data_IF_291911226297
#
_entry.id   IF_291911226297
#
_cell.length_a   1.000
_cell.length_b   1.000
_cell.length_c   1.000
_cell.angle_alpha   90.00
_cell.angle_beta   90.00
_cell.angle_gamma   90.00
#
_symmetry.space_group_name_H-M   'P 1'
#
loop_
_entity.id
_entity.type
_entity.pdbx_description
1 polymer ?
#
# COMPACT_ATOMS: atom_id res chain seq x y z
N UNK A 1 -8.41 -4.12 -0.65
CA UNK A 1 -7.85 -3.25 0.66
C UNK A 1 -8.63 -3.47 1.79
N UNK A 2 -7.56 -3.85 3.44
CA UNK A 2 -7.99 -3.99 4.14
C UNK A 2 -8.40 -2.68 5.55
N UNK A 3 -8.45 -1.25 4.31
CA UNK A 3 -9.01 -0.10 5.44
C UNK A 3 -10.46 0.40 5.44
N UNK A 4 -11.02 -0.84 6.01
CA UNK A 4 -12.40 -0.58 6.65
C UNK A 4 -12.51 -0.10 7.96
N UNK A 5 -13.87 0.40 8.18
CA UNK A 5 -13.83 0.72 9.61
C UNK A 5 -15.08 -0.20 10.64
N UNK A 6 -14.01 -0.81 11.45
CA UNK A 6 -12.78 -0.66 11.80
C UNK A 6 -11.76 -1.35 10.47
N UNK A 7 -10.40 -1.14 10.83
CA UNK A 7 -9.63 -2.23 9.42
C UNK A 7 -9.47 -3.92 10.01
N UNK A 8 -9.57 -4.24 8.16
CA UNK A 8 -9.56 -5.61 8.63
C UNK A 8 -7.53 -6.17 9.23
N UNK A 9 -8.02 -6.27 10.59
CA UNK A 9 -6.53 -6.79 11.28
C UNK A 9 -6.14 -7.66 11.34
N UNK A 10 -7.25 -8.89 11.45
CA UNK A 10 -7.04 -10.17 11.73
C UNK A 10 -7.34 -11.51 10.50
N UNK A 11 -6.75 -12.72 9.98
CA UNK A 11 -6.99 -13.54 8.96
C UNK A 11 -8.56 -13.85 9.02
N UNK A 12 -9.63 -13.97 10.48
CA UNK A 12 -10.46 -14.37 10.97
C UNK A 12 -11.47 -13.49 10.35
N UNK A 13 -10.74 -11.70 10.64
CA UNK A 13 -11.97 -11.07 9.89
C UNK A 13 -12.12 -10.89 8.29
N UNK A 14 -10.91 -11.25 7.70
CA UNK A 14 -10.42 -10.79 6.76
C UNK A 14 -11.61 -12.64 5.37
N UNK A 15 -11.37 -13.44 6.48
CA UNK A 15 -12.37 -14.64 5.70
C UNK A 15 -13.66 -14.02 5.72
N UNK A 16 -14.30 -13.77 6.80
CA UNK A 16 -15.74 -12.79 7.17
C UNK A 16 -15.80 -11.85 5.62
N UNK A 17 -15.19 -10.98 5.82
CA UNK A 17 -15.19 -9.96 4.79
C UNK A 17 -15.05 -10.72 3.35
N UNK A 18 -14.31 -11.45 3.10
CA UNK A 18 -14.21 -12.41 1.90
C UNK A 18 -15.74 -13.04 1.40
N UNK A 19 -16.29 -13.94 2.66
CA UNK A 19 -17.67 -14.16 2.17
C UNK A 19 -18.86 -13.10 2.49
N UNK A 20 -19.13 -12.21 3.08
CA UNK A 20 -19.85 -10.95 2.93
C UNK A 20 -19.30 -10.67 1.27
N UNK A 21 -18.08 -10.48 0.60
CA UNK A 21 -18.26 -9.94 -0.80
C UNK A 21 -18.67 -10.99 -1.64
N UNK A 22 -18.03 -12.29 -1.33
CA UNK A 22 -18.88 -13.47 -2.06
C UNK A 22 -20.62 -13.44 -2.16
N UNK A 23 -20.93 -13.41 -1.01
CA UNK A 23 -22.74 -13.16 -0.87
C UNK A 23 -23.01 -12.15 -1.83
N UNK A 24 -22.17 -10.51 -2.21
CA UNK A 24 -22.94 -9.97 -2.55
C UNK A 24 -22.59 -9.90 -4.68
N UNK A 25 -21.80 -11.09 -4.84
CA UNK A 25 -21.81 -11.38 -6.17
C UNK A 25 -22.77 -11.92 -6.85
N UNK A 26 -23.26 -11.26 -8.11
CA UNK A 26 -24.24 -11.52 -9.11
C UNK A 26 -24.19 -13.09 -9.37
N UNK A 27 -25.03 -14.02 -9.36
CA UNK A 27 -24.76 -15.37 -9.80
C UNK A 27 -23.91 -15.42 -10.95
N UNK A 28 -23.48 -16.56 -11.51
CA UNK A 28 -22.45 -16.74 -12.44
C UNK A 28 -21.47 -15.29 -12.18
N UNK A 29 -21.30 -14.92 -11.29
CA UNK A 29 -20.00 -14.08 -11.28
C UNK A 29 -17.92 -14.86 -11.51
N UNK A 30 -17.72 -14.69 -12.38
CA UNK A 30 -15.90 -15.48 -11.88
C UNK A 30 -15.33 -14.72 -10.97
N UNK A 31 -15.84 -13.44 -10.58
CA UNK A 31 -14.72 -12.92 -9.42
C UNK A 31 -14.37 -13.51 -8.35
N UNK A 32 -12.70 -13.19 -8.07
CA UNK A 32 -12.46 -14.00 -6.69
C UNK A 32 -11.17 -13.10 -6.22
N UNK A 33 -12.18 -12.54 -4.52
CA UNK A 33 -11.61 -11.36 -4.54
C UNK A 33 -10.52 -11.79 -3.49
N UNK A 34 -9.03 -11.03 -3.79
CA UNK A 34 -7.64 -11.51 -3.03
C UNK A 34 -7.80 -10.15 -2.38
N UNK A 35 -7.57 -10.92 -0.51
CA UNK A 35 -7.71 -10.33 1.06
C UNK A 35 -6.40 -9.69 0.95
N UNK A 36 -6.51 -8.99 2.13
CA UNK A 36 -5.23 -8.10 2.54
C UNK A 36 -5.76 -8.20 4.01
N UNK A 37 -4.32 -7.91 4.86
CA UNK A 37 -4.84 -7.74 6.44
C UNK A 37 -4.03 -5.55 6.92
N UNK A 38 -4.81 -5.16 7.34
CA UNK A 38 -4.13 -3.90 7.80
C UNK A 38 -2.93 -4.20 8.31
N UNK A 39 -1.66 -3.82 8.53
CA UNK A 39 -0.37 -3.68 8.88
C UNK A 39 -0.83 -2.70 10.27
N UNK A 40 -0.33 -3.11 11.09
CA UNK A 40 -0.54 -2.29 12.60
C UNK A 40 0.63 -2.47 13.76
N UNK A 41 0.99 -1.79 14.25
CA UNK A 41 2.64 -1.81 15.61
C UNK A 41 2.07 -2.88 16.43
N UNK A 42 0.46 -3.68 16.90
CA UNK A 42 0.34 -4.89 17.37
C UNK A 42 0.02 -6.11 16.59
N UNK A 43 0.54 -5.92 15.33
CA UNK A 43 0.38 -7.30 14.17
C UNK A 43 1.13 -8.47 14.75
N UNK A 44 0.19 -9.70 15.02
CA UNK A 44 1.04 -10.65 15.54
C UNK A 44 1.55 -11.56 14.22
N UNK A 45 2.57 -12.08 14.34
CA UNK A 45 3.56 -12.74 13.31
C UNK A 45 2.31 -13.98 13.06
N UNK A 46 1.84 -14.50 13.41
CA UNK A 46 0.94 -15.42 14.35
C UNK A 46 -0.65 -15.16 13.22
N UNK A 47 -0.48 -13.83 12.63
CA UNK A 47 -1.79 -13.90 11.77
C UNK A 47 -1.14 -13.67 10.15
N UNK A 48 0.23 -13.91 9.89
CA UNK A 48 0.80 -14.07 8.99
C UNK A 48 1.33 -15.43 8.38
N UNK A 49 1.26 -16.28 9.54
CA UNK A 49 1.34 -17.98 9.66
C UNK A 49 -0.11 -18.55 9.52
N UNK A 50 -1.20 -18.03 10.30
CA UNK A 50 -2.48 -18.47 9.78
C UNK A 50 -2.97 -18.63 8.61
N UNK A 51 -2.24 -17.71 7.68
CA UNK A 51 -2.63 -18.40 6.14
C UNK A 51 -2.82 -19.67 5.78
N UNK A 52 -3.87 -20.16 5.51
CA UNK A 52 -4.38 -21.05 5.06
C UNK A 52 -3.64 -21.38 3.38
N UNK A 53 -2.81 -22.08 2.91
CA UNK A 53 -1.84 -22.27 2.01
C UNK A 53 -2.65 -22.14 0.71
N UNK A 54 -4.65 -22.99 0.50
CA UNK A 54 -5.53 -22.84 -0.21
C UNK A 54 -5.82 -21.95 -0.56
N UNK A 55 -5.80 -20.57 0.01
CA UNK A 55 -6.47 -19.39 0.01
C UNK A 55 -5.58 -17.89 -0.11
N UNK A 56 -4.48 -18.53 -0.48
CA UNK A 56 -3.08 -17.03 -0.62
C UNK A 56 -3.14 -16.28 -1.38
N UNK A 57 -4.02 -15.46 -0.74
CA UNK A 57 -4.44 -13.95 -1.62
C UNK A 57 -3.94 -12.74 -0.32
N UNK A 58 -3.72 -13.33 0.45
CA UNK A 58 -3.69 -12.24 2.00
C UNK A 58 -2.02 -11.04 1.89
N UNK A 59 -2.08 -10.32 1.12
CA UNK A 59 -0.94 -9.32 1.70
C UNK A 59 -0.93 -8.54 2.59
N UNK A 60 0.21 -7.96 2.98
CA UNK A 60 -0.39 -6.82 4.61
C UNK A 60 0.33 -5.81 3.70
N UNK A 61 -0.76 -4.64 4.01
CA UNK A 61 -0.55 -2.65 3.85
C UNK A 61 -0.24 -2.42 4.43
N UNK A 62 0.54 -1.42 4.47
CA UNK A 62 1.74 -0.51 4.98
C UNK A 62 1.10 0.46 4.62
N UNK A 63 0.13 1.60 5.55
CA UNK A 63 0.37 3.25 5.24
C UNK A 63 1.27 3.87 6.46
N UNK A 64 1.98 4.53 5.78
CA UNK A 64 2.80 5.35 6.51
C UNK A 64 1.96 6.41 7.43
N UNK A 65 3.02 6.22 8.61
CA UNK A 65 1.69 7.00 9.66
C UNK A 65 2.48 9.32 9.37
N UNK A 66 0.87 9.30 10.12
CA UNK A 66 -0.35 10.50 11.03
C UNK A 66 -1.29 10.53 10.25
N UNK A 67 -2.46 9.70 11.11
CA UNK A 67 -3.76 9.86 10.67
C UNK A 67 -4.57 10.53 11.44
N UNK A 68 -5.38 11.79 11.38
CA UNK A 68 -6.17 12.36 12.09
C UNK A 68 -7.30 11.62 11.95
N UNK A 69 -7.21 10.01 11.29
CA UNK A 69 -7.93 8.80 11.27
C UNK A 69 -7.67 8.12 12.21
N UNK A 70 -8.82 7.88 13.62
CA UNK A 70 -8.71 6.98 14.46
C UNK A 70 -7.97 5.37 14.42
N UNK A 71 -7.05 5.08 13.42
CA UNK A 71 -6.55 3.89 13.14
C UNK A 71 -4.72 3.24 13.62
N UNK A 72 -4.36 2.63 13.77
CA UNK A 72 -2.73 2.39 14.46
C UNK A 72 -2.36 1.83 13.26
N UNK A 73 -1.26 3.05 13.33
CA UNK A 73 0.24 3.28 11.77
C UNK A 73 0.61 1.99 12.13
N UNK A 74 1.60 2.22 11.80
CA UNK A 74 2.54 1.03 11.41
C UNK A 74 4.11 1.11 11.96
N UNK A 75 5.19 0.99 12.52
CA UNK A 75 6.27 1.37 12.79
C UNK A 75 7.01 0.28 12.02
N UNK A 76 8.12 0.66 10.88
CA UNK A 76 9.07 -0.30 10.71
C UNK A 76 9.86 -1.51 11.78
N UNK A 77 10.50 -0.99 12.42
CA UNK A 77 11.07 -1.42 13.82
C UNK A 77 10.13 -2.09 14.41
N UNK A 78 8.85 -1.76 14.83
CA UNK A 78 7.95 -2.97 15.97
C UNK A 78 7.56 -3.85 14.71
N UNK A 79 6.89 -3.74 13.45
CA UNK A 79 6.51 -4.71 12.93
C UNK A 79 7.65 -5.80 12.23
N UNK A 80 9.01 -5.33 12.71
CA UNK A 80 10.45 -6.26 12.17
C UNK A 80 9.94 -7.83 12.40
N UNK A 81 9.08 -8.77 13.72
CA UNK A 81 8.66 -10.04 13.54
C UNK A 81 7.98 -10.40 12.55
N UNK A 82 7.14 -9.07 12.13
CA UNK A 82 6.09 -9.68 11.50
C UNK A 82 6.48 -9.37 9.91
N UNK A 83 7.20 -9.03 9.47
CA UNK A 83 8.22 -8.53 8.24
C UNK A 83 8.87 -9.57 8.08
N UNK A 84 9.93 -10.46 8.94
CA UNK A 84 10.27 -11.55 8.99
C UNK A 84 9.64 -12.93 8.49
N UNK A 85 8.79 -12.80 9.19
CA UNK A 85 7.49 -13.85 8.84
C UNK A 85 6.82 -13.76 7.35
N UNK A 86 6.76 -12.77 7.51
CA UNK A 86 6.37 -12.20 5.65
C UNK A 86 7.35 -12.88 4.55
N UNK A 87 8.75 -12.69 5.08
CA UNK A 87 9.67 -13.18 4.19
C UNK A 87 9.22 -14.92 4.18
N UNK A 88 9.48 -15.26 4.98
CA UNK A 88 9.45 -16.71 5.27
C UNK A 88 8.23 -17.43 4.74
N UNK A 89 7.27 -16.99 5.26
CA UNK A 89 5.63 -16.89 4.05
C UNK A 89 5.65 -17.12 2.47
N UNK A 90 7.17 -16.26 2.23
CA UNK A 90 6.38 -15.14 1.14
C UNK A 90 5.74 -14.43 0.61
N UNK A 91 5.18 -13.84 1.78
CA UNK A 91 4.06 -12.64 1.25
C UNK A 91 4.51 -11.15 1.11
N UNK A 92 3.73 -10.88 0.07
CA UNK A 92 4.13 -9.24 -0.37
C UNK A 92 3.75 -8.70 0.76
N UNK A 93 4.27 -7.46 1.07
CA UNK A 93 4.37 -6.67 1.51
C UNK A 93 3.82 -5.62 0.21
N UNK A 94 2.62 -4.71 0.91
CA UNK A 94 1.66 -3.35 0.03
C UNK A 94 2.24 -2.33 0.60
N UNK A 95 2.50 -1.27 0.14
CA UNK A 95 3.13 -0.08 0.52
C UNK A 95 2.29 0.70 0.14
N UNK A 96 1.47 1.83 0.91
CA UNK A 96 1.20 3.08 0.87
C UNK A 96 2.13 4.18 1.25
N UNK A 97 3.42 4.67 0.08
CA UNK A 97 4.79 4.99 0.52
C UNK A 97 4.42 6.53 0.78
N UNK A 98 4.06 7.32 1.66
CA UNK A 98 3.76 8.46 1.69
C UNK A 98 4.54 9.19 2.91
N UNK A 99 4.62 8.79 4.19
CA UNK A 99 4.56 9.90 5.17
C UNK A 99 3.52 11.23 5.35
N UNK A 100 3.40 11.99 6.94
CA UNK A 100 2.27 12.57 6.70
C UNK A 100 3.03 13.50 7.87
N UNK A 101 4.57 14.15 7.63
CA UNK A 101 4.76 14.40 8.18
C UNK A 101 4.15 16.33 8.37
N UNK A 102 3.46 17.14 8.66
CA UNK A 102 2.77 18.45 8.75
C UNK A 102 3.88 19.15 8.59
N UNK A 103 5.26 19.09 8.95
CA UNK A 103 6.33 20.02 8.54
C UNK A 103 6.73 19.23 7.06
N UNK A 104 6.64 18.27 5.93
CA UNK A 104 6.58 18.03 4.65
C UNK A 104 5.63 18.74 4.13
N UNK A 105 5.98 19.24 2.59
CA UNK A 105 5.01 19.57 1.70
C UNK A 105 3.92 18.22 1.20
N UNK A 106 2.74 18.01 1.03
CA UNK A 106 2.05 17.22 0.22
C UNK A 106 2.61 16.37 -1.11
N UNK A 107 2.44 17.78 -1.71
CA UNK A 107 3.51 16.65 -3.08
C UNK A 107 5.53 16.16 -3.03
N UNK A 108 5.37 16.31 -1.64
CA UNK A 108 6.77 15.54 -1.44
C UNK A 108 7.17 14.59 -0.39
N UNK A 109 5.64 14.48 0.18
CA UNK A 109 5.40 12.87 0.85
C UNK A 109 5.87 11.85 0.73
N UNK A 110 5.73 11.30 -0.81
CA UNK A 110 6.31 9.55 -1.24
C UNK A 110 7.95 9.89 -1.42
N UNK A 111 8.11 11.04 -1.97
CA UNK A 111 9.58 11.03 -2.31
C UNK A 111 10.49 11.25 -0.58
N UNK A 112 10.03 12.01 0.24
CA UNK A 112 10.41 11.27 1.79
C UNK A 112 10.64 10.56 2.35
N UNK A 113 9.55 9.66 1.67
CA UNK A 113 8.95 8.28 2.15
C UNK A 113 9.77 7.27 1.49
N UNK A 114 10.56 6.99 0.14
CA UNK A 114 11.55 6.79 -0.81
C UNK A 114 12.62 7.27 0.26
N UNK A 115 13.05 7.87 0.25
CA UNK A 115 14.70 8.54 0.95
C UNK A 115 14.21 7.99 2.44
N UNK A 116 13.60 7.99 2.93
CA UNK A 116 13.69 8.03 4.36
C UNK A 116 13.27 6.82 5.11
N UNK A 117 12.30 5.64 4.40
CA UNK A 117 11.49 4.61 4.54
C UNK A 117 11.98 3.17 3.75
N UNK A 118 11.65 3.74 2.71
CA UNK A 118 11.23 2.75 1.82
C UNK A 118 12.66 1.90 1.00
N UNK A 119 13.84 2.89 1.03
CA UNK A 119 15.13 2.65 0.53
C UNK A 119 15.55 1.60 1.62
N UNK A 120 15.93 2.48 2.51
CA UNK A 120 16.19 1.16 3.85
C UNK A 120 15.21 0.20 4.32
N UNK A 121 14.50 0.40 4.49
CA UNK A 121 13.49 -1.05 4.22
C UNK A 121 13.91 -2.04 3.46
N UNK A 122 13.84 -1.88 2.55
CA UNK A 122 14.61 -2.42 0.76
C UNK A 122 15.80 -3.26 1.76
N UNK A 123 16.61 -2.66 1.46
CA UNK A 123 18.05 -2.88 2.05
C UNK A 123 18.18 -3.71 2.96
N UNK A 124 17.43 -3.20 4.27
CA UNK A 124 17.43 -4.72 5.24
C UNK A 124 16.98 -5.28 5.46
N UNK A 125 15.81 -6.20 4.25
CA UNK A 125 14.52 -6.76 4.12
C UNK A 125 14.66 -7.92 3.10
N UNK A 126 15.54 -7.90 2.57
CA UNK A 126 16.02 -8.93 1.17
C UNK A 126 16.07 -10.26 2.14
N UNK A 127 15.23 -11.07 1.64
CA UNK A 127 14.01 -10.68 0.34
C UNK A 127 12.60 -10.67 0.07
N UNK A 128 12.00 -10.07 1.28
CA UNK A 128 11.06 -9.96 1.05
C UNK A 128 10.23 -9.00 -0.20
N UNK A 129 9.02 -9.42 -0.71
CA UNK A 129 8.60 -8.94 -1.63
C UNK A 129 7.71 -7.76 -1.74
N UNK A 130 8.02 -6.85 -2.76
CA UNK A 130 7.61 -5.32 -1.86
C UNK A 130 6.70 -4.73 -3.38
N UNK A 131 5.59 -4.44 -2.94
CA UNK A 131 4.33 -3.48 -3.84
C UNK A 131 4.45 -2.38 -3.33
N UNK A 132 4.82 -1.44 -4.42
CA UNK A 132 4.22 0.31 -3.94
C UNK A 132 3.43 0.75 -4.65
N UNK A 133 2.66 0.85 -3.96
CA UNK A 133 1.17 1.27 -4.56
C UNK A 133 1.20 2.38 -5.15
N UNK A 134 0.14 2.73 -6.15
CA UNK A 134 0.21 3.58 -6.40
C UNK A 134 0.81 5.06 -6.48
N UNK A 135 2.53 4.56 -7.68
CA UNK A 135 3.30 5.39 -7.31
C UNK A 135 3.02 6.87 -8.44
N UNK A 136 2.98 8.05 -6.96
CA UNK A 136 2.77 9.24 -8.32
C UNK A 136 4.22 9.95 -8.44
N UNK A 137 5.46 9.55 -7.96
CA UNK A 137 6.67 10.50 -8.19
C UNK A 137 7.72 9.42 -9.32
N UNK A 138 8.00 10.55 -9.90
CA UNK A 138 9.28 10.17 -10.63
C UNK A 138 10.32 9.68 -9.92
N UNK A 139 10.60 10.16 -8.67
CA UNK A 139 11.41 9.73 -7.74
C UNK A 139 10.90 8.23 -7.29
N UNK A 140 10.13 7.63 -8.04
CA UNK A 140 10.09 5.72 -7.57
C UNK A 140 10.35 5.03 -8.89
N UNK A 141 11.37 5.94 -9.88
CA UNK A 141 12.38 4.94 -10.41
C UNK A 141 13.06 4.52 -9.85
N UNK A 142 13.65 4.77 -8.72
CA UNK A 142 14.04 3.95 -7.67
C UNK A 142 14.19 2.34 -8.17
N UNK A 143 12.85 2.16 -7.71
CA UNK A 143 12.35 0.71 -7.84
C UNK A 143 12.98 -0.38 -9.58
N UNK A 144 13.27 0.67 -10.02
CA UNK A 144 14.01 -0.09 -11.32
C UNK A 144 15.78 -0.50 -11.14
N UNK A 145 16.14 0.05 -10.01
CA UNK A 145 17.14 -0.34 -9.62
C UNK A 145 17.33 -1.42 -8.76
N UNK A 146 16.27 -2.10 -7.88
CA UNK A 146 16.38 -3.18 -7.25
C UNK A 146 16.11 -4.40 -8.28
N UNK A 147 16.95 -5.15 -7.12
CA UNK A 147 16.48 -6.88 -7.63
C UNK A 147 15.54 -7.01 -8.27
N UNK A 148 15.27 -7.94 -9.31
CA UNK A 148 14.59 -7.88 -10.05
C UNK A 148 13.08 -8.67 -9.41
N UNK A 149 12.16 -8.74 -9.34
CA UNK A 149 10.90 -9.24 -8.74
C UNK A 149 10.31 -9.32 -7.14
N UNK A 150 12.16 -8.72 -6.69
CA UNK A 150 11.41 -8.28 -5.00
C UNK A 150 10.53 -6.63 -4.74
N UNK A 151 11.07 -5.60 -5.60
CA UNK A 151 9.96 -4.74 -5.93
C UNK A 151 9.58 -4.26 -6.83
N UNK A 152 8.19 -4.02 -6.82
CA UNK A 152 7.66 -3.80 -8.54
C UNK A 152 6.41 -2.69 -7.91
N UNK A 153 5.81 -1.86 -8.96
CA UNK A 153 5.09 -0.94 -8.21
C UNK A 153 3.67 -0.95 -9.06
N UNK A 154 2.49 -0.31 -8.86
CA UNK A 154 1.15 -0.24 -9.25
C UNK A 154 1.37 1.63 -9.84
N UNK A 155 0.70 1.56 -11.37
CA UNK A 155 0.29 3.04 -11.19
C UNK A 155 -1.57 2.74 -11.04
N UNK A 156 -1.77 3.69 -11.52
CA UNK A 156 -3.78 4.47 -11.16
C UNK A 156 -4.06 4.99 -12.20
N UNK A 157 -5.10 4.99 -13.18
CA UNK A 157 -5.05 5.39 -14.36
C UNK A 157 -5.64 6.78 -14.27
N UNK A 158 -5.21 7.34 -13.42
CA UNK A 158 -5.99 9.34 -13.15
C UNK A 158 -4.33 9.66 -12.95
N UNK A 159 -3.41 8.69 -12.68
CA UNK A 159 -1.89 9.71 -12.47
C UNK A 159 -1.18 8.65 -13.61
N UNK A 160 -1.62 8.16 -14.53
CA UNK A 160 -1.10 8.29 -16.11
C UNK A 160 -1.79 9.20 -16.47
N UNK A 161 -3.08 9.60 -16.42
CA UNK A 161 -3.94 11.06 -17.69
C UNK A 161 -3.91 12.32 -17.08
N UNK A 162 -3.58 12.90 -15.89
CA UNK A 162 -3.62 13.79 -15.16
C UNK A 162 -2.69 14.38 -14.59
N UNK A 163 -2.25 15.72 -14.44
CA UNK A 163 -1.32 16.09 -13.35
C UNK A 163 -1.97 17.13 -12.82
N UNK A 164 -1.28 17.32 -11.48
CA UNK A 164 -2.29 18.65 -10.45
C UNK A 164 -2.96 19.82 -11.41
N UNK A 165 -2.56 20.18 -12.09
CA UNK A 165 -3.46 21.21 -12.34
C UNK A 165 -4.84 20.64 -12.75
N UNK A 166 -5.07 19.49 -13.33
CA UNK A 166 -6.44 18.94 -13.56
C UNK A 166 -7.52 18.85 -11.73
N UNK A 167 -6.90 19.27 -10.36
CA UNK A 167 -6.95 19.79 -9.74
C UNK A 167 -7.94 21.12 -9.30
N UNK A 168 -7.33 22.02 -10.13
CA UNK A 168 -7.37 23.64 -10.38
C UNK A 168 -7.72 24.23 -11.31
N UNK A 169 -8.19 23.35 -12.63
CA UNK A 169 -8.59 23.57 -13.74
C UNK A 169 -9.54 23.93 -14.05
N UNK A 170 -10.16 25.40 -13.96
CA UNK A 170 -11.59 26.23 -14.19
C UNK A 170 -12.22 26.12 -12.76
N UNK A 171 -11.17 26.15 -11.63
CA UNK A 171 -11.81 25.89 -10.02
C UNK A 171 -11.24 24.62 -9.83
N UNK A 172 -11.75 24.78 -8.17
CA UNK A 172 -11.35 23.24 -7.48
C UNK A 172 -12.31 21.75 -8.02
N UNK A 173 -11.61 21.12 -8.15
CA UNK A 173 -11.99 19.71 -9.07
C UNK A 173 -11.99 18.71 -7.78
N UNK A 174 -12.84 18.93 -7.40
CA UNK A 174 -12.74 17.47 -5.66
C UNK A 174 -12.83 16.20 -6.31
N UNK A 175 -13.45 16.08 -7.26
CA UNK A 175 -13.47 13.98 -7.92
C UNK A 175 -11.73 13.99 -8.48
N UNK A 176 -11.04 14.75 -8.88
CA UNK A 176 -9.63 14.55 -9.01
C UNK A 176 -8.91 14.73 -7.82
N UNK A 177 -9.25 14.81 -6.35
CA UNK A 177 -8.53 14.14 -5.52
C UNK A 177 -8.24 13.01 -4.70
N UNK A 178 -7.05 12.63 -4.78
CA UNK A 178 -6.80 11.32 -4.50
C UNK A 178 -5.81 11.44 -3.66
N UNK A 179 -5.14 10.45 -2.52
CA UNK A 179 -3.74 10.06 -2.25
C UNK A 179 -3.33 8.75 -2.65
N UNK A 180 -2.09 9.14 -3.36
CA UNK A 180 -1.05 9.72 -3.27
C UNK A 180 -1.75 11.13 -4.35
N UNK A 181 -1.25 12.39 -3.65
CA UNK A 181 -1.80 13.32 -4.92
C UNK A 181 -1.08 13.48 -6.12
N UNK A 182 -2.22 14.19 -7.42
CA UNK A 182 -1.64 14.36 -8.34
C UNK A 182 -0.60 15.15 -8.67
N UNK A 183 0.75 14.95 -9.31
CA UNK A 183 1.99 15.77 -9.48
C UNK A 183 2.06 16.51 -10.48
N UNK A 184 3.24 17.22 -10.40
CA UNK A 184 3.69 18.28 -11.47
C UNK A 184 3.82 16.95 -13.16
N UNK A 185 3.36 17.60 -13.86
CA UNK A 185 3.37 17.06 -15.48
C UNK A 185 4.81 15.68 -15.41
N UNK A 186 5.91 16.76 -15.02
CA UNK A 186 7.11 15.94 -14.79
C UNK A 186 7.13 14.18 -14.46
N UNK A 187 6.53 13.96 -13.91
CA UNK A 187 6.33 12.94 -12.68
C UNK A 187 5.34 11.95 -13.47
N UNK A 188 4.85 12.55 -14.46
CA UNK A 188 2.64 11.91 -15.28
C UNK A 188 3.86 11.30 -16.47
N UNK A 189 5.27 12.11 -16.95
CA UNK A 189 5.73 11.54 -18.26
C UNK A 189 7.00 10.46 -18.03
N UNK A 190 6.81 10.01 -17.10
CA UNK A 190 7.95 9.42 -16.55
C UNK A 190 7.82 7.48 -16.08
N UNK A 191 6.64 7.20 -16.22
CA UNK A 191 6.13 6.01 -15.88
C UNK A 191 6.14 4.87 -18.08
#
# INVERSE_FOLDING_TARGET
MPNLKPPVTTTARAMEYREEMMRALPPGSSFLPLMTLYLTDNTSPEEIKARKREWCSLCCEAVSRRSNYQFPGWCARKCLPVLEEMVRQQMPLLVHGEVTDPHVDIFDHEKVFIDRIFAPLVQKLLPLKIVMQHITAIDAVFIESCEQGHVVATVTPQHLLLNRNALCQGGLQPHNYCLPLLKREIHKTRY
#
